data_IF_176844563552
#
_entry.id   IF_176844563552
#
_cell.length_a   1.000
_cell.length_b   1.000
_cell.length_c   1.000
_cell.angle_alpha   90.00
_cell.angle_beta   90.00
_cell.angle_gamma   90.00
#
_symmetry.space_group_name_H-M   'P 1'
#
loop_
_entity.id
_entity.type
_entity.pdbx_description
1 polymer ?
#
# COMPACT_ATOMS: atom_id res chain seq x y z
N UNK A 1 8.05 -40.98 57.31
CA UNK A 1 8.85 -39.34 58.17
C UNK A 1 8.50 -37.90 57.19
N UNK A 2 7.06 -37.53 57.68
CA UNK A 2 6.32 -36.24 56.58
C UNK A 2 5.98 -35.58 57.37
N UNK A 3 6.88 -34.41 56.60
CA UNK A 3 7.19 -33.08 57.72
C UNK A 3 6.35 -32.10 56.60
N UNK A 4 5.55 -32.11 58.71
CA UNK A 4 4.40 -30.82 58.81
C UNK A 4 3.91 -29.71 57.89
N UNK A 5 3.14 -29.27 57.05
CA UNK A 5 2.33 -28.37 57.04
C UNK A 5 2.27 -27.15 57.67
N UNK A 6 2.39 -26.10 57.58
CA UNK A 6 2.71 -24.59 58.53
C UNK A 6 1.86 -23.70 57.96
N UNK A 7 0.36 -23.38 58.64
CA UNK A 7 -0.47 -22.02 58.02
C UNK A 7 0.64 -20.66 57.81
N UNK A 8 -0.54 -20.03 56.77
CA UNK A 8 -0.41 -18.22 56.96
C UNK A 8 -1.04 -17.94 58.10
N UNK A 9 -1.23 -16.89 58.93
CA UNK A 9 -1.92 -16.13 59.15
C UNK A 9 -1.22 -14.27 59.56
N UNK A 10 -1.29 -13.35 58.71
CA UNK A 10 -2.22 -11.91 59.18
C UNK A 10 -1.18 -10.93 59.99
N UNK A 11 -0.68 -9.79 59.81
CA UNK A 11 -0.46 -8.59 60.76
C UNK A 11 0.87 -8.00 60.36
N UNK A 12 0.90 -7.12 59.70
CA UNK A 12 1.02 -5.77 60.06
C UNK A 12 1.91 -4.46 61.09
N UNK A 13 3.08 -4.16 60.45
CA UNK A 13 3.68 -2.81 60.76
C UNK A 13 5.09 -2.43 61.07
N UNK A 14 5.65 -1.27 59.92
CA UNK A 14 6.08 -0.51 60.35
C UNK A 14 7.67 -0.25 60.46
N UNK A 15 8.50 0.33 59.30
CA UNK A 15 9.12 1.67 59.52
C UNK A 15 9.47 1.70 58.09
N UNK A 16 8.69 3.42 57.48
CA UNK A 16 9.54 4.51 57.67
C UNK A 16 10.77 4.45 56.74
N UNK A 17 11.01 4.99 55.87
CA UNK A 17 11.65 5.61 55.37
C UNK A 17 11.75 6.80 54.25
N UNK A 18 12.08 8.41 54.58
CA UNK A 18 10.92 9.56 54.08
C UNK A 18 12.16 10.11 52.58
N UNK A 19 11.37 10.04 51.86
CA UNK A 19 12.41 11.04 50.63
C UNK A 19 10.81 12.18 50.11
N UNK A 20 11.07 12.97 50.06
CA UNK A 20 9.74 14.20 49.85
C UNK A 20 10.55 15.07 49.32
N UNK A 21 9.79 15.59 47.84
CA UNK A 21 10.18 16.58 46.82
C UNK A 21 8.84 16.40 46.22
N UNK A 22 8.67 18.36 46.26
CA UNK A 22 7.25 18.91 46.21
C UNK A 22 6.80 18.93 44.91
N UNK A 23 5.40 18.49 44.34
CA UNK A 23 4.71 18.56 43.40
C UNK A 23 3.57 20.05 43.54
N UNK A 24 3.94 20.93 42.88
CA UNK A 24 3.07 22.34 42.61
C UNK A 24 1.97 22.09 42.23
N UNK A 25 0.93 21.80 42.42
CA UNK A 25 -0.44 22.43 41.55
C UNK A 25 -0.78 23.58 41.65
N UNK A 26 -1.11 23.91 40.11
CA UNK A 26 -0.83 25.46 39.42
C UNK A 26 -2.58 25.06 39.10
N UNK A 27 -3.71 26.06 39.54
CA UNK A 27 -4.90 26.65 39.14
C UNK A 27 -4.94 27.04 37.66
N UNK A 28 -5.62 26.54 37.39
CA UNK A 28 -6.76 27.80 36.35
C UNK A 28 -6.31 29.32 36.27
N UNK A 29 -6.41 29.64 34.77
CA UNK A 29 -7.11 30.64 34.39
C UNK A 29 -7.39 30.81 32.82
N UNK A 30 -8.18 30.44 32.45
CA UNK A 30 -8.54 30.67 31.09
C UNK A 30 -9.08 32.19 30.48
N UNK A 31 -7.69 32.69 29.51
CA UNK A 31 -7.83 34.19 29.10
C UNK A 31 -8.78 34.16 27.87
N UNK A 32 -9.64 35.18 27.71
CA UNK A 32 -10.64 35.09 26.87
C UNK A 32 -10.18 36.36 25.73
N UNK A 33 -10.00 36.26 24.72
CA UNK A 33 -9.43 37.09 23.55
C UNK A 33 -11.15 37.94 23.18
N UNK A 34 -10.35 39.20 23.30
CA UNK A 34 -11.44 40.08 22.77
C UNK A 34 -11.35 40.61 21.46
N UNK A 35 -12.80 40.83 20.89
CA UNK A 35 -12.75 41.14 19.33
C UNK A 35 -13.36 42.21 19.08
N UNK A 36 -12.66 43.41 19.05
CA UNK A 36 -13.07 44.57 18.61
C UNK A 36 -14.11 44.93 17.36
N UNK A 37 -15.47 45.34 17.49
CA UNK A 37 -16.28 45.43 16.13
C UNK A 37 -16.38 46.87 15.68
N UNK A 38 -16.27 47.05 14.30
CA UNK A 38 -15.73 48.08 13.76
C UNK A 38 -17.77 48.99 12.91
N UNK A 39 -17.67 50.03 13.17
CA UNK A 39 -18.81 50.53 13.23
C UNK A 39 -19.52 51.53 11.81
N UNK A 40 -20.49 50.48 11.33
CA UNK A 40 -21.45 51.80 10.61
C UNK A 40 -21.98 51.23 9.71
N UNK A 41 -22.99 50.21 9.64
CA UNK A 41 -24.41 50.12 8.66
C UNK A 41 -25.78 49.84 9.01
N UNK A 42 -26.71 50.72 8.81
CA UNK A 42 -28.45 50.78 9.13
C UNK A 42 -29.17 49.63 9.12
N UNK A 43 -29.92 49.36 10.28
CA UNK A 43 -31.05 48.23 10.41
C UNK A 43 -32.33 48.21 9.43
N UNK A 44 -32.30 46.95 8.34
CA UNK A 44 -33.89 46.98 8.01
C UNK A 44 -33.99 45.67 7.71
N UNK A 45 -35.01 44.92 8.40
CA UNK A 45 -36.20 43.85 8.02
C UNK A 45 -35.20 42.59 8.04
N UNK A 46 -36.68 41.84 9.33
CA UNK A 46 -36.59 40.49 9.83
C UNK A 46 -37.00 39.49 9.31
N UNK A 47 -36.87 38.26 9.30
CA UNK A 47 -37.27 37.20 9.21
C UNK A 47 -37.46 36.19 10.18
N UNK A 48 -38.26 35.00 10.56
CA UNK A 48 -38.66 34.72 11.94
C UNK A 48 -37.44 33.57 12.07
N UNK A 49 -37.08 33.29 13.50
CA UNK A 49 -36.53 32.46 13.77
C UNK A 49 -36.70 30.65 13.22
N UNK A 50 -36.06 30.10 12.52
CA UNK A 50 -35.98 28.93 12.58
C UNK A 50 -35.68 27.81 13.48
N UNK A 51 -36.14 26.55 14.46
CA UNK A 51 -35.74 26.06 15.08
C UNK A 51 -34.41 25.14 15.21
N UNK A 52 -33.59 25.28 16.25
CA UNK A 52 -32.56 24.49 16.78
C UNK A 52 -32.36 23.41 16.30
N UNK A 53 -31.33 22.98 15.85
CA UNK A 53 -30.99 21.29 15.43
C UNK A 53 -30.29 20.98 16.98
N UNK A 54 -30.88 19.85 17.67
CA UNK A 54 -29.74 19.17 18.67
C UNK A 54 -28.28 18.56 18.09
N UNK A 55 -27.45 18.92 18.93
CA UNK A 55 -26.43 18.15 18.85
C UNK A 55 -25.41 18.69 17.64
N UNK A 56 -24.34 19.76 17.47
CA UNK A 56 -23.29 19.62 17.00
C UNK A 56 -22.08 19.33 17.90
N UNK A 57 -21.68 18.30 17.97
CA UNK A 57 -20.22 17.60 18.49
C UNK A 57 -19.05 18.60 18.07
N UNK A 58 -18.07 19.14 18.90
CA UNK A 58 -17.42 20.16 18.92
C UNK A 58 -16.38 19.48 17.85
N UNK A 59 -15.90 19.88 17.08
CA UNK A 59 -14.71 19.53 16.02
C UNK A 59 -13.51 19.78 16.61
N UNK A 60 -12.43 19.13 17.35
CA UNK A 60 -11.17 19.12 17.61
C UNK A 60 -10.16 19.29 16.64
N UNK A 61 -9.91 20.62 16.33
CA UNK A 61 -8.64 20.67 15.21
C UNK A 61 -7.58 19.28 15.65
N UNK A 62 -7.53 18.62 15.36
CA UNK A 62 -6.34 17.58 14.88
C UNK A 62 -4.97 18.89 14.08
N UNK A 63 -4.40 18.48 14.72
CA UNK A 63 -3.37 19.33 14.28
C UNK A 63 -2.94 18.12 13.49
N UNK A 64 -2.70 18.47 12.09
CA UNK A 64 -2.07 17.69 10.77
C UNK A 64 -0.56 17.63 11.65
N UNK A 65 -0.66 17.22 11.99
CA UNK A 65 1.23 16.66 12.07
C UNK A 65 1.62 15.40 10.88
N UNK A 66 2.22 16.98 9.76
CA UNK A 66 3.36 16.71 8.57
C UNK A 66 3.61 14.61 8.99
N UNK A 67 3.11 13.93 7.96
CA UNK A 67 3.61 12.97 8.01
C UNK A 67 5.39 12.67 8.10
N UNK A 68 5.99 12.59 9.04
CA UNK A 68 7.16 12.06 9.44
C UNK A 68 7.10 10.45 8.38
N UNK A 69 7.93 10.13 7.59
CA UNK A 69 8.03 8.73 7.38
C UNK A 69 8.10 7.69 8.17
N UNK A 70 7.78 6.80 8.89
CA UNK A 70 7.79 6.04 9.48
C UNK A 70 9.43 5.80 9.61
N UNK A 71 10.21 6.24 10.40
CA UNK A 71 11.38 5.80 11.03
C UNK A 71 11.15 4.44 12.02
N UNK A 72 10.37 3.54 11.65
CA UNK A 72 11.35 2.39 11.62
C UNK A 72 12.40 2.36 11.35
N UNK A 73 13.58 2.34 12.13
CA UNK A 73 14.69 1.52 12.31
C UNK A 73 14.07 0.45 11.95
N UNK A 74 13.95 -0.06 10.96
CA UNK A 74 14.11 -1.55 10.57
C UNK A 74 15.50 -1.80 11.37
N UNK A 75 15.67 -2.66 12.63
CA UNK A 75 16.85 -3.17 12.98
C UNK A 75 17.09 -4.58 11.99
N UNK A 76 17.70 -3.93 10.23
CA UNK A 76 17.93 -4.96 9.95
C UNK A 76 18.92 -5.96 10.43
N UNK A 77 18.61 -7.49 10.24
CA UNK A 77 19.16 -8.60 10.72
C UNK A 77 21.17 -7.50 10.54
N UNK A 78 21.70 -8.16 11.51
CA UNK A 78 23.10 -7.64 11.71
C UNK A 78 23.28 -7.75 9.92
N UNK A 79 24.07 -7.13 9.57
CA UNK A 79 25.23 -7.75 8.71
C UNK A 79 26.37 -7.93 8.19
N UNK A 80 26.80 -8.91 9.58
CA UNK A 80 28.00 -9.52 10.18
C UNK A 80 27.85 -10.96 9.86
N UNK A 81 27.12 -11.62 9.70
CA UNK A 81 26.84 -13.45 9.36
C UNK A 81 26.38 -13.75 8.21
N UNK A 82 27.06 -14.41 7.54
CA UNK A 82 28.21 -14.84 7.36
C UNK A 82 28.95 -14.90 6.00
N UNK A 83 30.19 -14.36 5.88
CA UNK A 83 30.96 -15.15 4.65
C UNK A 83 30.83 -16.39 4.00
N UNK A 84 30.62 -16.32 3.00
CA UNK A 84 30.19 -17.62 2.56
C UNK A 84 31.54 -18.53 2.76
N UNK A 85 30.94 -20.11 3.01
CA UNK A 85 32.43 -21.08 3.08
C UNK A 85 33.09 -21.27 2.66
N UNK A 86 32.99 -20.65 0.64
CA UNK A 86 34.19 -20.61 0.28
C UNK A 86 35.00 -19.26 0.08
N UNK A 87 34.42 -18.29 0.47
CA UNK A 87 34.71 -17.37 0.69
C UNK A 87 36.20 -17.15 1.78
N UNK A 88 35.74 -17.72 2.95
CA UNK A 88 36.18 -18.61 3.97
C UNK A 88 37.33 -19.32 3.61
N UNK A 89 37.25 -20.20 2.65
CA UNK A 89 38.29 -21.13 2.43
C UNK A 89 39.25 -20.63 1.75
N UNK A 90 39.04 -19.98 0.53
CA UNK A 90 40.32 -19.12 0.21
C UNK A 90 40.73 -18.31 0.89
N UNK A 91 39.90 -17.08 1.54
CA UNK A 91 41.08 -16.72 2.61
C UNK A 91 41.61 -17.01 3.45
N UNK A 92 41.87 -18.59 3.22
CA UNK A 92 42.72 -19.22 4.46
C UNK A 92 43.62 -19.63 3.80
N UNK A 93 43.60 -19.56 2.37
CA UNK A 93 44.68 -20.44 1.45
C UNK A 93 45.41 -19.26 0.74
N UNK A 94 44.79 -18.24 1.02
CA UNK A 94 45.61 -16.72 0.28
C UNK A 94 44.99 -15.67 1.16
N UNK A 95 45.76 -14.36 0.46
CA UNK A 95 45.50 -13.61 1.20
C UNK A 95 44.94 -12.55 0.02
N UNK A 96 43.95 -13.51 -0.50
CA UNK A 96 42.72 -12.59 -1.52
C UNK A 96 41.28 -11.78 -0.53
N UNK A 97 41.44 -11.03 -0.62
CA UNK A 97 39.55 -10.71 0.14
C UNK A 97 38.62 -10.90 -1.16
N UNK A 98 37.96 -11.82 -1.00
CA UNK A 98 37.28 -12.35 -2.21
C UNK A 98 35.66 -12.34 -1.99
N UNK A 99 34.80 -11.58 -2.84
CA UNK A 99 33.67 -11.26 -2.80
C UNK A 99 32.35 -12.51 -3.45
N UNK A 100 31.53 -12.47 -3.34
CA UNK A 100 30.49 -13.37 -4.53
C UNK A 100 30.44 -12.03 -5.46
N UNK A 101 30.39 -12.74 -6.53
CA UNK A 101 30.00 -11.19 -7.25
C UNK A 101 28.56 -11.83 -7.94
N UNK A 102 28.46 -10.01 -7.82
CA UNK A 102 26.55 -9.71 -8.02
C UNK A 102 25.80 -9.23 -6.75
N UNK A 103 26.39 -10.26 -5.30
CA UNK A 103 25.65 -9.64 -4.26
C UNK A 103 25.47 -8.56 -3.91
N UNK A 104 26.79 -7.73 -4.18
CA UNK A 104 26.51 -5.96 -3.78
C UNK A 104 25.23 -5.47 -4.81
N UNK A 105 25.18 -6.34 -5.43
CA UNK A 105 24.08 -5.38 -6.07
C UNK A 105 22.83 -5.36 -5.59
N UNK A 106 22.23 -6.51 -4.31
CA UNK A 106 21.11 -6.77 -2.87
C UNK A 106 21.71 -5.83 -2.14
N UNK A 107 22.61 -5.65 -2.16
CA UNK A 107 22.83 -4.69 -0.93
C UNK A 107 22.68 -3.19 -0.88
N UNK A 108 22.18 -2.57 -2.07
CA UNK A 108 21.37 -1.56 -2.08
C UNK A 108 20.35 -1.52 -3.10
N UNK A 109 19.44 -2.33 -2.98
CA UNK A 109 17.94 -2.22 -2.98
C UNK A 109 17.69 -1.35 -4.11
N UNK A 110 17.11 -0.56 -5.15
CA UNK A 110 16.91 -0.07 -5.38
C UNK A 110 15.63 0.88 -4.76
N UNK A 111 15.05 1.68 -3.95
CA UNK A 111 13.95 2.07 -3.69
C UNK A 111 12.26 1.98 -4.26
N UNK A 112 12.61 1.62 -5.25
CA UNK A 112 11.68 1.72 -6.34
C UNK A 112 10.68 0.60 -6.93
N UNK A 113 11.17 -0.93 -6.81
CA UNK A 113 10.51 -1.31 -7.24
C UNK A 113 8.73 -2.02 -6.53
N UNK A 114 8.09 -0.74 -6.24
CA UNK A 114 6.56 -0.89 -6.10
C UNK A 114 6.27 -1.42 -7.77
N UNK A 115 5.60 -2.00 -7.12
CA UNK A 115 4.64 -2.66 -8.36
C UNK A 115 4.23 -1.63 -9.46
N UNK A 116 5.20 -1.83 -10.94
CA UNK A 116 5.13 -0.91 -12.22
C UNK A 116 3.38 -0.91 -12.67
N UNK A 117 2.35 -0.43 -11.99
CA UNK A 117 1.12 -0.12 -12.50
C UNK A 117 0.90 0.96 -13.43
N UNK A 118 1.87 1.01 -13.97
CA UNK A 118 1.70 2.34 -15.66
C UNK A 118 2.70 2.08 -16.64
N UNK A 119 2.91 0.31 -16.92
CA UNK A 119 3.63 0.69 -18.10
C UNK A 119 3.33 0.04 -19.07
N UNK A 120 3.09 0.48 -20.19
CA UNK A 120 2.56 0.40 -21.68
C UNK A 120 2.58 -0.65 -22.09
N UNK A 121 0.84 -1.36 -22.24
CA UNK A 121 0.82 -2.88 -22.60
C UNK A 121 0.93 -3.06 -24.14
N UNK A 122 2.17 -3.80 -24.55
CA UNK A 122 2.61 -4.16 -25.44
C UNK A 122 1.14 -4.58 -26.44
N UNK A 123 1.54 -4.98 -27.79
CA UNK A 123 0.64 -6.29 -28.64
C UNK A 123 0.55 -7.45 -28.04
N UNK A 124 1.34 -7.73 -27.77
CA UNK A 124 1.93 -9.33 -27.71
C UNK A 124 1.68 -9.59 -25.73
N UNK A 125 1.26 -8.67 -25.17
CA UNK A 125 0.58 -8.87 -23.66
C UNK A 125 -0.98 -9.92 -24.00
N UNK A 126 -0.66 -10.54 -23.07
CA UNK A 126 -1.58 -12.33 -23.01
C UNK A 126 -2.66 -11.81 -21.81
N UNK A 127 -4.21 -11.38 -22.41
CA UNK A 127 -4.94 -11.11 -21.07
C UNK A 127 -5.45 -11.78 -20.50
N UNK A 128 -5.77 -11.41 -18.89
CA UNK A 128 -6.08 -12.54 -18.32
C UNK A 128 -6.69 -11.64 -17.13
N UNK A 129 -7.30 -12.73 -16.47
CA UNK A 129 -8.41 -12.24 -14.71
C UNK A 129 -7.68 -11.24 -14.46
N UNK A 130 -8.77 -10.22 -13.74
CA UNK A 130 -8.20 -9.28 -13.13
C UNK A 130 -7.21 -7.74 -13.98
N UNK A 131 -7.60 -8.12 -15.00
CA UNK A 131 -6.53 -6.90 -15.73
C UNK A 131 -7.79 -6.17 -15.80
N UNK A 132 -7.69 -4.99 -15.94
CA UNK A 132 -8.69 -3.50 -16.80
C UNK A 132 -8.60 -3.68 -18.11
N UNK A 133 -9.36 -3.80 -18.78
CA UNK A 133 -9.62 -2.76 -20.28
C UNK A 133 -10.84 -1.55 -19.85
N UNK A 134 -9.94 -0.77 -20.80
CA UNK A 134 -10.84 0.45 -21.49
C UNK A 134 -11.10 0.98 -22.66
N UNK A 135 -12.29 0.86 -23.26
CA UNK A 135 -12.48 0.73 -24.22
C UNK A 135 -13.12 2.52 -24.74
N UNK A 136 -12.88 3.28 -25.65
CA UNK A 136 -12.74 4.81 -25.97
C UNK A 136 -13.65 4.46 -27.29
N UNK A 137 -14.71 5.00 -27.73
CA UNK A 137 -15.20 5.20 -29.65
C UNK A 137 -16.18 6.28 -29.25
N UNK A 138 -15.96 6.80 -30.30
CA UNK A 138 -15.86 7.90 -31.14
C UNK A 138 -16.43 7.77 -32.73
N UNK A 139 -17.20 8.61 -33.13
CA UNK A 139 -18.10 8.74 -34.37
C UNK A 139 -19.20 8.77 -34.50
N UNK A 140 -19.76 7.53 -35.29
CA UNK A 140 -21.07 7.45 -35.23
C UNK A 140 -21.84 7.17 -33.64
N UNK A 141 -20.77 7.12 -32.66
CA UNK A 141 -21.59 6.69 -31.33
C UNK A 141 -20.19 7.25 -30.48
N UNK A 142 -20.30 7.77 -29.15
CA UNK A 142 -19.76 8.86 -28.15
C UNK A 142 -20.12 7.42 -27.06
N UNK A 143 -18.77 6.95 -26.45
CA UNK A 143 -18.88 6.00 -25.29
C UNK A 143 -17.26 5.99 -24.85
N UNK A 144 -17.22 5.81 -23.77
CA UNK A 144 -16.22 5.33 -23.03
C UNK A 144 -16.67 4.17 -21.71
N UNK A 145 -16.47 2.84 -22.13
CA UNK A 145 -16.46 1.67 -21.14
C UNK A 145 -15.26 1.48 -20.35
N UNK A 146 -15.30 1.07 -18.78
CA UNK A 146 -14.12 0.46 -18.44
C UNK A 146 -14.89 -0.72 -17.97
N UNK A 147 -14.11 -1.77 -17.91
CA UNK A 147 -14.46 -2.96 -17.90
C UNK A 147 -13.56 -4.29 -16.91
N UNK A 148 -13.28 -4.59 -16.02
CA UNK A 148 -12.51 -6.14 -15.60
C UNK A 148 -12.28 -7.19 -16.03
N UNK A 149 -11.50 -7.56 -16.27
CA UNK A 149 -11.82 -9.32 -16.68
C UNK A 149 -12.27 -9.72 -15.81
N UNK A 150 -13.43 -10.72 -15.64
CA UNK A 150 -14.11 -11.51 -14.40
C UNK A 150 -12.92 -12.75 -14.56
N UNK A 151 -13.31 -13.48 -13.32
CA UNK A 151 -12.44 -14.52 -13.10
C UNK A 151 -12.38 -15.96 -14.11
N UNK A 152 -14.05 -15.84 -14.96
CA UNK A 152 -14.57 -16.64 -15.93
C UNK A 152 -13.53 -15.90 -16.80
N UNK A 153 -13.06 -15.14 -17.28
CA UNK A 153 -12.11 -14.93 -18.31
C UNK A 153 -13.01 -14.14 -19.51
N UNK A 154 -13.39 -13.53 -18.80
CA UNK A 154 -14.41 -12.64 -19.95
C UNK A 154 -15.23 -11.41 -19.11
N UNK A 155 -15.46 -10.18 -20.45
CA UNK A 155 -15.79 -8.90 -20.04
C UNK A 155 -16.88 -8.77 -20.48
N UNK A 156 -17.68 -8.01 -19.65
CA UNK A 156 -19.35 -7.26 -20.16
C UNK A 156 -18.65 -6.00 -20.79
N UNK A 157 -19.23 -6.26 -21.86
CA UNK A 157 -19.90 -4.72 -22.60
C UNK A 157 -20.99 -4.68 -22.67
N UNK A 158 -21.21 -3.23 -22.34
CA UNK A 158 -23.03 -2.48 -23.20
C UNK A 158 -23.60 -3.11 -24.06
N UNK A 159 -24.71 -3.71 -24.07
CA UNK A 159 -24.99 -3.66 -25.63
C UNK A 159 -24.54 -5.16 -26.50
N UNK A 160 -23.19 -5.10 -26.46
CA UNK A 160 -22.27 -6.51 -26.73
C UNK A 160 -22.56 -7.52 -26.04
N UNK A 161 -23.16 -7.04 -24.99
CA UNK A 161 -22.76 -8.56 -24.36
C UNK A 161 -21.60 -8.86 -23.62
N UNK A 162 -20.95 -10.21 -23.03
CA UNK A 162 -20.19 -11.13 -22.48
C UNK A 162 -19.41 -11.69 -23.74
N UNK A 163 -17.98 -11.22 -23.37
CA UNK A 163 -16.74 -11.33 -24.53
C UNK A 163 -16.07 -12.50 -23.80
N UNK A 164 -15.67 -13.48 -24.23
CA UNK A 164 -14.28 -14.43 -23.79
C UNK A 164 -13.01 -13.83 -24.15
N UNK A 165 -12.05 -12.91 -23.18
CA UNK A 165 -10.86 -12.20 -23.79
C UNK A 165 -9.59 -13.34 -23.29
N UNK A 166 -10.13 -14.17 -22.19
CA UNK A 166 -8.92 -14.57 -21.32
C UNK A 166 -7.86 -15.97 -22.50
N UNK A 167 -6.60 -15.34 -22.52
CA UNK A 167 -5.46 -16.29 -23.28
C UNK A 167 -5.76 -15.17 -24.70
N UNK A 168 -6.02 -14.33 -25.34
CA UNK A 168 -5.82 -13.70 -26.30
C UNK A 168 -4.52 -12.44 -25.81
N UNK A 169 -3.92 -12.11 -27.39
CA UNK A 169 -3.29 -10.87 -27.23
C UNK A 169 -3.71 -9.81 -27.06
N UNK A 170 -3.42 -8.90 -26.71
CA UNK A 170 -3.78 -7.82 -26.57
C UNK A 170 -4.58 -6.86 -27.89
N UNK A 171 -3.41 -7.36 -29.22
CA UNK A 171 -4.05 -7.02 -30.56
C UNK A 171 -5.59 -8.02 -30.75
N UNK A 172 -5.47 -9.62 -30.55
CA UNK A 172 -6.19 -9.96 -30.71
C UNK A 172 -7.53 -9.79 -30.12
N UNK A 173 -7.61 -8.97 -28.61
CA UNK A 173 -8.49 -8.25 -27.86
C UNK A 173 -9.27 -7.37 -28.71
N UNK A 174 -8.48 -6.68 -28.96
CA UNK A 174 -8.80 -5.44 -29.82
C UNK A 174 -9.83 -5.30 -30.82
N UNK A 175 -9.46 -6.20 -31.90
CA UNK A 175 -9.98 -6.96 -33.00
C UNK A 175 -10.90 -7.61 -32.57
N UNK A 176 -11.17 -8.46 -31.84
CA UNK A 176 -12.24 -8.85 -31.37
C UNK A 176 -12.93 -8.09 -30.90
N UNK A 177 -12.80 -7.44 -29.78
CA UNK A 177 -14.25 -6.46 -29.53
C UNK A 177 -14.47 -5.03 -31.03
N UNK A 178 -13.48 -4.70 -31.76
CA UNK A 178 -14.01 -4.35 -33.25
C UNK A 178 -15.19 -4.81 -33.54
N UNK A 179 -14.86 -6.34 -34.06
CA UNK A 179 -15.58 -7.22 -34.57
C UNK A 179 -17.32 -7.25 -33.39
N UNK A 180 -17.63 -7.63 -32.50
CA UNK A 180 -18.36 -7.78 -31.48
C UNK A 180 -19.28 -6.39 -32.08
N UNK A 181 -18.40 -5.43 -31.63
CA UNK A 181 -19.32 -3.75 -31.83
C UNK A 181 -19.90 -3.64 -32.93
N UNK A 182 -18.56 -4.07 -34.48
CA UNK A 182 -19.41 -4.15 -35.47
C UNK A 182 -20.81 -4.53 -35.86
N UNK A 183 -21.35 -5.15 -35.24
CA UNK A 183 -22.43 -5.73 -35.36
C UNK A 183 -23.44 -4.68 -35.39
N UNK A 184 -23.62 -4.03 -34.27
CA UNK A 184 -24.63 -3.26 -33.62
C UNK A 184 -24.41 -1.63 -34.35
N UNK A 185 -22.74 -1.42 -34.22
CA UNK A 185 -22.92 0.02 -34.64
C UNK A 185 -21.80 -0.23 -36.11
N UNK A 186 -22.56 0.87 -37.25
CA UNK A 186 -21.31 1.65 -38.50
C UNK A 186 -20.70 2.85 -38.19
N UNK A 187 -19.34 2.94 -39.16
CA UNK A 187 -18.98 4.29 -39.32
C UNK A 187 -18.12 4.50 -37.41
N UNK A 188 -18.03 3.67 -36.99
CA UNK A 188 -17.54 4.33 -35.66
C UNK A 188 -15.80 4.04 -35.59
N UNK A 189 -15.08 4.66 -34.89
CA UNK A 189 -14.10 4.36 -34.32
C UNK A 189 -13.83 4.54 -33.15
N UNK A 190 -12.40 3.74 -32.49
CA UNK A 190 -12.54 2.65 -31.43
C UNK A 190 -10.83 2.81 -31.57
N UNK A 191 -10.29 3.00 -29.42
CA UNK A 191 -9.40 2.74 -28.94
C UNK A 191 -9.64 1.90 -28.17
N UNK A 192 -8.66 1.11 -27.78
CA UNK A 192 -8.42 -0.32 -26.33
C UNK A 192 -7.34 0.15 -26.15
N UNK A 193 -7.32 0.37 -24.68
CA UNK A 193 -6.26 0.30 -23.55
C UNK A 193 -6.31 -0.32 -22.55
N UNK A 194 -5.02 -0.72 -21.94
CA UNK A 194 -5.25 -1.21 -20.19
C UNK A 194 -5.50 -0.37 -19.53
N UNK A 195 -5.94 -0.79 -18.11
CA UNK A 195 -6.10 -0.29 -17.22
C UNK A 195 -4.92 -0.25 -16.01
N UNK A 196 -5.19 -0.63 -15.15
CA UNK A 196 -4.43 -1.48 -13.87
C UNK A 196 -4.44 -2.69 -14.13
N UNK A 197 -3.40 -3.10 -14.32
CA UNK A 197 -2.78 -4.68 -14.84
C UNK A 197 -2.73 -5.16 -12.89
N UNK A 198 -3.38 -6.77 -13.24
CA UNK A 198 -3.53 -7.41 -11.81
C UNK A 198 -2.22 -7.67 -11.36
N UNK A 199 -2.20 -7.77 -10.10
CA UNK A 199 -1.20 -8.12 -9.16
C UNK A 199 -1.24 -9.25 -8.50
N UNK A 200 0.10 -10.01 -9.30
CA UNK A 200 0.21 -11.84 -8.36
C UNK A 200 0.56 -11.50 -6.78
N UNK A 201 0.31 -12.29 -6.40
CA UNK A 201 0.91 -12.74 -5.26
C UNK A 201 2.26 -13.81 -5.20
N UNK A 202 3.56 -13.93 -5.31
CA UNK A 202 4.45 -14.60 -5.50
C UNK A 202 4.73 -15.13 -3.71
N UNK A 203 5.80 -16.26 -3.45
CA UNK A 203 6.28 -16.71 -2.60
C UNK A 203 7.29 -16.93 -2.71
N UNK A 204 7.99 -16.10 -1.69
CA UNK A 204 9.90 -16.98 -1.92
C UNK A 204 10.29 -17.50 -0.41
N UNK A 205 10.79 -18.44 -0.81
CA UNK A 205 10.82 -19.84 0.08
C UNK A 205 12.56 -20.09 0.03
N UNK A 206 13.21 -20.42 0.64
CA UNK A 206 14.63 -21.08 1.00
C UNK A 206 15.53 -20.18 1.23
N UNK A 207 16.78 -20.16 0.64
CA UNK A 207 17.86 -19.41 1.10
C UNK A 207 17.67 -17.71 0.11
N UNK A 208 16.65 -17.11 1.00
CA UNK A 208 17.06 -15.71 0.48
C UNK A 208 17.01 -14.81 1.37
N UNK A 209 17.31 -13.65 1.31
CA UNK A 209 17.30 -12.74 2.64
C UNK A 209 15.82 -12.10 3.41
N UNK A 210 15.24 -12.19 3.11
CA UNK A 210 13.48 -11.82 3.34
C UNK A 210 12.62 -13.05 2.86
N UNK A 211 12.13 -14.32 3.34
CA UNK A 211 11.74 -14.90 2.50
C UNK A 211 10.55 -14.40 3.02
N UNK A 212 9.25 -14.37 2.49
CA UNK A 212 7.99 -14.20 2.12
C UNK A 212 6.72 -14.22 1.66
N UNK A 213 5.95 -13.30 1.58
CA UNK A 213 5.13 -13.86 0.63
C UNK A 213 4.98 -11.93 -0.41
N UNK A 214 5.00 -11.92 -1.56
CA UNK A 214 5.55 -10.78 -2.25
C UNK A 214 4.53 -10.51 -3.11
N UNK A 215 3.97 -9.07 -2.96
CA UNK A 215 2.53 -8.42 -4.42
C UNK A 215 3.56 -7.91 -5.59
N UNK A 216 3.70 -8.73 -6.87
CA UNK A 216 3.92 -7.74 -7.83
C UNK A 216 3.50 -7.62 -9.25
N UNK A 217 3.62 -6.63 -9.97
CA UNK A 217 2.89 -6.94 -11.15
C UNK A 217 2.92 -7.91 -12.25
N UNK A 218 1.47 -8.13 -12.88
CA UNK A 218 1.78 -9.10 -14.02
C UNK A 218 2.91 -9.07 -14.70
N UNK A 219 3.62 -7.80 -15.27
CA UNK A 219 4.70 -7.66 -16.20
C UNK A 219 6.27 -7.46 -15.45
N UNK A 220 6.21 -7.96 -14.07
CA UNK A 220 6.89 -8.00 -13.22
C UNK A 220 8.09 -9.28 -13.78
N UNK A 221 9.40 -9.01 -13.44
CA UNK A 221 10.00 -10.25 -14.24
C UNK A 221 10.88 -10.89 -12.24
N UNK A 222 11.12 -12.43 -12.68
CA UNK A 222 11.98 -13.65 -11.76
C UNK A 222 13.02 -12.19 -10.90
N UNK A 223 13.83 -11.60 -11.44
CA UNK A 223 14.61 -10.59 -11.24
C UNK A 223 14.12 -9.27 -9.99
N UNK A 224 13.15 -8.93 -10.63
CA UNK A 224 12.09 -8.07 -9.71
C UNK A 224 11.74 -8.32 -8.33
N UNK A 225 11.29 -9.51 -8.66
CA UNK A 225 10.90 -10.43 -7.04
C UNK A 225 12.43 -10.79 -6.19
N UNK A 226 13.55 -11.09 -7.18
CA UNK A 226 14.20 -11.51 -6.45
C UNK A 226 14.85 -10.76 -5.55
N UNK A 227 15.26 -9.36 -6.57
CA UNK A 227 15.33 -7.96 -5.69
C UNK A 227 14.42 -7.37 -4.53
N UNK A 228 13.07 -7.96 -4.72
CA UNK A 228 12.31 -7.36 -3.50
C UNK A 228 12.24 -8.37 -2.32
N UNK A 229 12.97 -9.41 -2.34
CA UNK A 229 13.34 -10.52 -1.27
C UNK A 229 14.51 -10.16 -0.57
N UNK A 230 15.38 -9.35 -1.56
CA UNK A 230 16.64 -9.08 -0.89
C UNK A 230 17.85 -10.29 -1.26
N UNK A 231 17.82 -10.38 -2.46
CA UNK A 231 18.58 -11.31 -3.11
C UNK A 231 18.45 -12.64 -2.82
N UNK A 232 19.57 -13.70 -2.74
CA UNK A 232 19.89 -14.89 -2.13
C UNK A 232 20.77 -14.61 -1.07
N UNK A 233 20.81 -15.45 -0.18
CA UNK A 233 21.32 -16.13 1.68
C UNK A 233 22.36 -16.45 1.38
#
# INVERSE_FOLDING_TARGET
MSVTAMKAQWGVHVLVIIAVLLFSSGSTSAQQVQVTPIPGASPAFGLPALPQQPGVVQQTIIQEKKPEPPSTAVQGPTAAEKTSEFERFIGQTGSLDISQFGYDLFSRPPSTFAPVEEVPVGPDYVVGPGDEIRVSVWGSIEGQWTSVVDRSGAVTLPKVGIIGVTGLTFEQLRETIRRELSKYYTGFQMNVSMGPLRTMRIYVVGNAHKPGSYTISSLSTLVSALFASGGPA
#
